data_IF_075673046167
#
_entry.id   IF_075673046167
#
_cell.length_a   1.000
_cell.length_b   1.000
_cell.length_c   1.000
_cell.angle_alpha   90.00
_cell.angle_beta   90.00
_cell.angle_gamma   90.00
#
_symmetry.space_group_name_H-M   'P 1'
#
loop_
_entity.id
_entity.type
_entity.pdbx_description
1 polymer ?
#
# COMPACT_ATOMS: atom_id res chain seq x y z
N UNK A 1 16.45 -8.68 13.16
CA UNK A 1 16.15 -7.41 12.84
C UNK A 1 14.91 -6.71 11.56
N UNK A 2 15.20 -6.30 10.78
CA UNK A 2 14.57 -6.49 9.41
C UNK A 2 13.86 -7.56 9.04
N UNK A 3 14.66 -8.50 8.65
CA UNK A 3 14.57 -9.86 8.46
C UNK A 3 13.27 -10.32 9.34
N UNK A 4 13.90 -10.06 10.61
CA UNK A 4 12.79 -10.83 11.51
C UNK A 4 11.39 -9.94 11.45
N UNK A 5 11.46 -8.96 11.06
CA UNK A 5 10.51 -8.38 11.05
C UNK A 5 9.12 -8.84 10.08
N UNK A 6 9.96 -8.57 8.54
CA UNK A 6 9.42 -8.59 7.47
C UNK A 6 9.23 -10.63 7.70
N UNK A 7 9.44 -11.41 8.25
CA UNK A 7 9.31 -12.70 8.11
C UNK A 7 8.34 -12.59 9.35
N UNK A 8 8.14 -11.81 10.44
CA UNK A 8 6.82 -12.07 11.15
C UNK A 8 5.69 -11.39 10.76
N UNK A 9 5.55 -10.27 9.57
CA UNK A 9 4.80 -9.80 9.01
C UNK A 9 4.36 -10.41 7.85
N UNK A 10 5.12 -11.64 7.10
CA UNK A 10 4.74 -12.33 6.45
C UNK A 10 3.94 -13.18 6.78
N UNK A 11 4.30 -14.18 7.59
CA UNK A 11 3.74 -14.90 8.58
C UNK A 11 2.64 -14.76 9.02
N UNK A 12 2.56 -13.44 9.42
CA UNK A 12 0.81 -13.33 9.64
C UNK A 12 0.13 -12.69 8.56
N UNK A 13 0.46 -12.63 7.38
CA UNK A 13 -0.34 -12.44 6.03
C UNK A 13 -0.55 -13.97 5.75
N UNK A 14 0.67 -14.66 5.61
CA UNK A 14 -0.17 -16.10 4.80
C UNK A 14 -0.71 -17.11 6.30
N UNK A 15 -1.28 -16.43 7.28
CA UNK A 15 -1.57 -17.19 8.04
C UNK A 15 -3.44 -16.93 8.04
N UNK A 16 -3.48 -15.59 7.71
CA UNK A 16 -4.73 -15.00 7.11
C UNK A 16 -5.42 -15.55 5.99
N UNK A 17 -6.69 -15.29 6.29
CA UNK A 17 -7.87 -15.72 4.59
C UNK A 17 -7.58 -14.07 4.44
N UNK A 18 -7.89 -13.92 3.03
CA UNK A 18 -7.94 -12.22 2.51
C UNK A 18 -8.95 -11.75 2.93
N UNK A 19 -9.55 -10.85 3.80
CA UNK A 19 -10.37 -9.95 3.86
C UNK A 19 -11.52 -9.19 2.89
N UNK A 20 -10.40 -8.88 2.01
CA UNK A 20 -10.72 -8.20 0.91
C UNK A 20 -10.56 -8.26 -0.34
N UNK A 21 -11.16 -7.90 -1.55
CA UNK A 21 -10.83 -8.73 -2.88
C UNK A 21 -9.50 -8.08 -3.61
N UNK A 22 -9.36 -6.48 -3.43
CA UNK A 22 -8.43 -5.88 -4.30
C UNK A 22 -8.17 -4.47 -3.95
N UNK A 23 -6.84 -4.16 -3.45
CA UNK A 23 -6.80 -2.56 -3.17
C UNK A 23 -5.28 -2.15 -4.17
N UNK A 24 -5.67 -0.87 -5.24
CA UNK A 24 -4.63 -0.44 -5.36
C UNK A 24 -3.79 0.87 -4.57
N UNK A 25 -2.33 -0.04 -5.20
CA UNK A 25 -1.63 1.21 -4.09
C UNK A 25 -0.72 2.04 -5.54
N UNK A 26 -0.86 3.02 -5.55
CA UNK A 26 -0.12 4.01 -6.09
C UNK A 26 1.13 4.60 -5.88
N UNK A 27 1.83 4.64 -6.29
CA UNK A 27 3.44 4.60 -5.64
C UNK A 27 4.41 5.71 -6.51
N UNK A 28 4.03 6.97 -5.70
CA UNK A 28 4.69 8.48 -6.76
C UNK A 28 5.31 9.35 -6.32
N UNK A 29 6.98 9.54 -6.49
CA UNK A 29 7.79 10.70 -4.79
C UNK A 29 7.54 10.20 -3.91
N UNK A 30 8.40 8.54 -3.72
CA UNK A 30 8.17 7.63 -2.41
C UNK A 30 7.21 8.20 -1.57
N UNK A 31 5.76 8.61 -2.20
CA UNK A 31 4.66 8.49 -1.22
C UNK A 31 3.51 7.14 -1.88
N UNK A 32 2.67 6.97 -0.69
CA UNK A 32 1.68 6.13 -1.51
C UNK A 32 0.31 6.44 -1.00
N UNK A 33 -0.36 6.26 -2.41
CA UNK A 33 -1.88 6.67 -2.28
C UNK A 33 -2.63 5.19 -2.16
N UNK A 34 -3.73 4.86 -1.95
CA UNK A 34 -4.33 3.63 -1.76
C UNK A 34 -5.69 4.06 -2.15
N UNK A 35 -6.31 2.67 -2.74
CA UNK A 35 -7.43 2.68 -3.25
C UNK A 35 -8.20 1.59 -3.03
N UNK A 36 -9.47 1.31 -2.95
CA UNK A 36 -10.44 0.04 -2.79
C UNK A 36 -10.59 -0.15 -4.70
N UNK A 37 -11.29 -1.52 -4.23
CA UNK A 37 -11.46 -1.71 -5.86
C UNK A 37 -12.22 -0.76 -6.42
N UNK A 38 -12.63 -0.06 -5.89
CA UNK A 38 -13.92 0.51 -6.78
C UNK A 38 -13.15 1.92 -6.98
N UNK A 39 -11.96 2.25 -6.99
CA UNK A 39 -10.93 3.20 -7.08
C UNK A 39 -11.09 4.23 -6.28
N UNK A 40 -12.15 4.16 -4.64
CA UNK A 40 -12.17 5.07 -4.25
C UNK A 40 -10.87 5.41 -3.20
N UNK A 41 -10.68 6.34 -2.73
CA UNK A 41 -9.01 6.69 -2.03
C UNK A 41 -9.69 5.90 -0.54
N UNK A 42 -8.53 5.15 -0.32
CA UNK A 42 -8.66 4.35 1.11
C UNK A 42 -7.87 5.83 2.57
N UNK A 43 -9.06 6.54 3.65
CA UNK A 43 -8.23 7.53 3.84
C UNK A 43 -7.80 7.36 5.50
N UNK A 44 -7.27 8.13 6.46
CA UNK A 44 -7.21 8.01 7.36
C UNK A 44 -8.47 7.73 8.74
N UNK A 45 -9.34 8.63 7.91
CA UNK A 45 -10.21 9.01 8.79
C UNK A 45 -11.42 7.70 8.88
N UNK A 46 -10.90 6.68 8.38
CA UNK A 46 -11.77 5.45 8.61
C UNK A 46 -11.16 4.92 10.38
N UNK A 47 -12.07 4.53 10.48
CA UNK A 47 -12.23 3.97 12.37
C UNK A 47 -11.06 2.75 12.36
N UNK A 48 -10.83 2.42 11.74
CA UNK A 48 -9.89 1.25 11.95
C UNK A 48 -8.49 1.59 12.59
N UNK A 49 -8.65 2.72 12.59
CA UNK A 49 -7.57 3.07 13.34
C UNK A 49 -7.81 3.98 14.45
N UNK A 50 -6.31 3.87 15.45
CA UNK A 50 -6.79 4.72 17.10
C UNK A 50 -6.26 6.11 16.42
N UNK A 51 -7.36 6.85 16.60
CA UNK A 51 -7.10 8.28 16.09
C UNK A 51 -6.32 8.81 17.32
N UNK A 52 -6.27 8.48 18.33
CA UNK A 52 -5.11 8.62 19.95
C UNK A 52 -4.02 8.93 19.56
N UNK A 53 -3.56 7.47 18.70
CA UNK A 53 -1.96 7.66 18.03
C UNK A 53 -1.85 8.50 17.11
N UNK A 54 -2.67 8.56 16.36
CA UNK A 54 -2.64 9.46 15.40
C UNK A 54 -2.36 11.14 15.77
N UNK A 55 -3.10 11.25 16.41
CA UNK A 55 -2.79 12.82 17.13
C UNK A 55 -1.45 13.13 17.77
N UNK A 56 -0.49 12.06 17.96
CA UNK A 56 0.30 12.61 18.42
C UNK A 56 2.02 12.09 17.85
N UNK A 57 1.44 10.75 16.89
CA UNK A 57 2.22 10.52 15.99
C UNK A 57 2.26 11.01 14.38
N UNK A 58 3.66 11.18 13.78
CA UNK A 58 2.92 11.36 12.44
C UNK A 58 3.22 10.69 11.75
N UNK A 59 2.67 9.61 10.93
CA UNK A 59 2.48 8.80 10.12
C UNK A 59 2.91 9.14 8.54
N UNK A 60 3.98 8.67 8.00
CA UNK A 60 4.17 9.14 6.49
C UNK A 60 3.10 8.22 5.63
N UNK A 61 2.79 8.65 4.06
CA UNK A 61 1.70 8.08 3.81
C UNK A 61 2.11 6.34 3.71
N UNK A 62 3.34 5.80 3.36
CA UNK A 62 3.89 4.69 3.51
C UNK A 62 3.75 3.72 5.21
N UNK A 63 4.11 4.33 5.70
CA UNK A 63 3.80 4.20 6.90
C UNK A 63 1.91 3.53 7.21
N UNK A 64 1.18 4.17 6.54
CA UNK A 64 -0.72 4.14 6.81
C UNK A 64 -0.61 3.07 5.40
N UNK A 65 -0.27 3.19 4.61
CA UNK A 65 -0.54 1.60 3.56
C UNK A 65 0.03 0.46 3.60
N UNK A 66 1.25 0.30 4.74
CA UNK A 66 1.37 -0.57 5.31
C UNK A 66 0.59 -0.84 6.49
N UNK A 67 0.06 -0.30 7.23
CA UNK A 67 -0.89 -0.85 8.21
C UNK A 67 -2.49 -0.50 7.64
N UNK A 68 -2.70 0.21 6.59
CA UNK A 68 -3.85 -0.31 5.97
C UNK A 68 -3.96 -1.90 5.53
N UNK A 69 -2.83 -1.94 4.53
CA UNK A 69 -3.08 -3.53 3.53
C UNK A 69 -2.81 -4.32 5.03
N UNK A 70 -2.41 -4.26 6.38
CA UNK A 70 -2.40 -5.41 7.07
C UNK A 70 -3.40 -5.90 8.10
N UNK A 71 -4.71 -4.54 7.99
CA UNK A 71 -5.68 -4.58 8.55
C UNK A 71 -6.59 -5.08 7.42
N UNK A 72 -6.99 -4.59 6.43
CA UNK A 72 -7.55 -4.68 4.92
C UNK A 72 -7.39 -6.27 4.20
N UNK A 73 -6.26 -6.99 4.70
CA UNK A 73 -5.78 -8.10 4.25
C UNK A 73 -6.19 -8.67 2.31
N UNK A 74 -5.58 -8.04 1.63
CA UNK A 74 -6.38 -7.71 0.32
C UNK A 74 -5.88 -9.09 -0.09
N UNK A 75 -6.57 -9.71 -1.40
CA UNK A 75 -6.31 -11.37 -1.97
C UNK A 75 -5.23 -10.63 -3.08
N UNK A 76 -5.22 -9.55 -3.62
CA UNK A 76 -4.47 -8.61 -4.33
C UNK A 76 -4.44 -7.00 -4.26
N UNK A 77 -3.00 -7.02 -4.35
CA UNK A 77 -2.51 -5.80 -4.14
C UNK A 77 -2.00 -5.27 -5.66
N UNK A 78 -2.53 -4.57 -6.75
CA UNK A 78 -2.12 -3.88 -7.63
C UNK A 78 -1.03 -2.50 -7.38
N UNK A 79 0.18 -2.25 -7.30
CA UNK A 79 1.25 -1.53 -7.36
C UNK A 79 1.09 -1.13 -8.87
N UNK A 80 0.54 0.52 -8.60
CA UNK A 80 0.82 1.67 -9.91
C UNK A 80 2.14 2.24 -9.50
N UNK A 81 3.41 2.04 -9.96
CA UNK A 81 4.74 2.63 -9.97
C UNK A 81 5.03 3.82 -11.14
N UNK A 82 4.53 4.76 -10.55
CA UNK A 82 4.41 5.68 -11.25
C UNK A 82 6.03 6.62 -11.48
N UNK A 83 6.75 6.36 -10.25
CA UNK A 83 8.24 6.53 -10.18
C UNK A 83 8.71 5.48 -9.80
N UNK A 84 9.83 5.54 -9.74
CA UNK A 84 10.78 4.37 -9.92
C UNK A 84 10.68 3.46 -8.10
N UNK A 85 10.55 2.34 -7.87
CA UNK A 85 10.27 1.57 -6.97
C UNK A 85 11.84 1.88 -5.82
N UNK A 86 11.78 1.72 -4.78
CA UNK A 86 12.24 2.14 -3.66
C UNK A 86 12.18 0.31 -2.74
N UNK A 87 12.89 0.92 -1.48
CA UNK A 87 12.98 0.09 -0.43
C UNK A 87 11.74 0.02 -0.18
N UNK A 88 10.70 0.45 0.19
CA UNK A 88 9.59 0.33 0.38
C UNK A 88 8.85 -0.47 -0.46
N UNK A 89 8.74 -0.41 -1.88
CA UNK A 89 7.81 -1.33 -2.75
C UNK A 89 8.79 -2.97 -2.75
N UNK A 90 9.87 -2.78 -2.43
CA UNK A 90 10.70 -3.92 -1.91
C UNK A 90 10.44 -4.79 -0.90
N UNK A 91 9.75 -3.80 -0.12
CA UNK A 91 9.08 -4.46 1.48
C UNK A 91 8.02 -5.14 1.63
N UNK A 92 7.55 -4.50 0.56
CA UNK A 92 6.07 -5.02 0.59
C UNK A 92 5.86 -6.10 -0.51
N UNK A 93 6.72 -6.22 -1.44
CA UNK A 93 6.96 -7.12 -2.31
C UNK A 93 7.14 -8.84 -1.65
N UNK A 94 7.97 -8.21 -0.61
CA UNK A 94 8.75 -9.91 0.35
C UNK A 94 7.58 -10.04 1.21
N UNK A 95 6.80 -8.74 2.40
CA UNK A 95 5.56 -9.17 2.97
C UNK A 95 4.84 -9.72 2.35
N UNK A 96 3.96 -9.47 1.31
CA UNK A 96 2.39 -9.73 0.47
C UNK A 96 2.97 -10.94 -0.79
N UNK A 97 4.33 -11.13 -1.01
CA UNK A 97 4.66 -12.24 -1.87
C UNK A 97 3.46 -12.17 -3.29
N UNK A 98 2.84 -13.40 -3.51
CA UNK A 98 1.76 -14.04 -4.65
C UNK A 98 0.62 -12.73 -4.41
N UNK A 99 0.25 -12.17 -3.51
CA UNK A 99 -0.47 -11.07 -3.59
C UNK A 99 -0.21 -9.49 -4.07
N UNK A 100 0.88 -9.64 -4.73
CA UNK A 100 1.13 -7.87 -5.11
C UNK A 100 1.70 -8.72 -6.82
N UNK A 101 1.03 -7.72 -7.79
CA UNK A 101 1.33 -7.47 -9.00
C UNK A 101 1.19 -6.03 -9.41
N UNK A 102 2.55 -5.62 -10.05
CA UNK A 102 2.97 -4.37 -10.92
C UNK A 102 2.80 -4.28 -12.15
N UNK A 103 2.12 -2.96 -11.79
CA UNK A 103 1.50 -1.95 -12.95
C UNK A 103 2.06 -1.21 -13.06
N UNK A 104 2.98 -0.84 -14.42
CA UNK A 104 3.09 1.01 -15.11
C UNK A 104 2.48 1.13 -15.84
N UNK A 105 1.99 0.62 -16.79
CA UNK A 105 1.14 1.41 -17.74
C UNK A 105 -0.71 0.97 -18.04
N UNK A 106 -1.28 1.86 -17.12
CA UNK A 106 -2.58 1.68 -17.31
C UNK A 106 -3.29 2.89 -16.73
N UNK A 107 -4.55 2.87 -17.37
CA UNK A 107 -5.31 4.14 -17.07
C UNK A 107 -4.79 5.68 -15.92
N UNK A 108 -4.90 4.36 -14.77
CA UNK A 108 -4.43 4.91 -13.41
C UNK A 108 -2.80 5.62 -13.63
N UNK A 109 -1.74 4.78 -14.66
CA UNK A 109 -0.81 5.12 -14.56
C UNK A 109 -0.28 6.30 -15.23
N UNK A 110 -1.33 6.38 -16.32
CA UNK A 110 -1.16 6.80 -17.41
C UNK A 110 -1.62 8.70 -16.71
N UNK A 111 -2.73 8.59 -16.37
CA UNK A 111 -3.18 9.87 -15.32
C UNK A 111 -2.23 10.53 -14.39
N UNK A 112 -1.58 9.63 -14.09
CA UNK A 112 -0.89 9.82 -12.47
C UNK A 112 0.35 10.35 -13.32
N UNK A 113 0.62 9.71 -14.03
CA UNK A 113 1.93 10.43 -14.57
C UNK A 113 2.41 11.56 -15.18
N UNK A 114 0.89 12.33 -16.27
CA UNK A 114 0.55 13.28 -16.13
C UNK A 114 0.28 14.27 -15.00
N UNK A 115 0.15 14.09 -14.21
CA UNK A 115 -0.55 15.00 -13.07
C UNK A 115 0.84 15.38 -12.27
N UNK A 116 2.24 14.35 -12.34
CA UNK A 116 2.95 14.47 -11.71
C UNK A 116 4.21 15.27 -12.99
N UNK A 117 4.03 14.76 -13.95
CA UNK A 117 5.02 15.90 -15.01
C UNK A 117 3.82 16.99 -15.20
N UNK A 118 3.03 17.90 -14.47
CA UNK A 118 2.70 18.94 -14.98
C UNK A 118 3.52 19.61 -13.62
N UNK A 119 3.43 18.73 -12.59
CA UNK A 119 4.30 20.13 -11.29
C UNK A 119 6.42 20.21 -12.14
#
# INVERSE_FOLDING_TARGET
EYAEFISLLKMYVNSKDPETEEIHLIYTNGESILLDKNKDIITISNNNFNAKYLSDITFSSNDFALNALLSLLPKKINIHLITKKDEFIDTLCLIFENRVYMCTDCNICRTYKIINSAK
#
